data_IF_857057202782
#
_entry.id   IF_857057202782
#
_cell.length_a   1.000
_cell.length_b   1.000
_cell.length_c   1.000
_cell.angle_alpha   90.00
_cell.angle_beta   90.00
_cell.angle_gamma   90.00
#
_symmetry.space_group_name_H-M   'P 1'
#
loop_
_entity.id
_entity.type
_entity.pdbx_description
1 polymer ?
#
# COMPACT_ATOMS: atom_id res chain seq x y z
N UNK A 1 -38.55 1.74 -17.37
CA UNK A 1 -39.19 2.14 -17.55
C UNK A 1 -40.64 2.83 -16.66
N UNK A 2 -40.53 4.14 -15.84
CA UNK A 2 -41.66 5.48 -15.98
C UNK A 2 -41.04 6.50 -15.26
N UNK A 3 -41.13 7.71 -16.31
CA UNK A 3 -40.57 8.75 -16.74
C UNK A 3 -41.79 9.37 -15.41
N UNK A 4 -41.58 10.08 -15.03
CA UNK A 4 -42.62 11.09 -14.67
C UNK A 4 -41.41 12.78 -13.98
N UNK A 5 -41.33 13.13 -15.69
CA UNK A 5 -41.14 14.73 -15.62
C UNK A 5 -41.96 15.78 -14.95
N UNK A 6 -41.44 16.35 -13.93
CA UNK A 6 -41.85 18.13 -13.38
C UNK A 6 -40.75 18.64 -13.83
N UNK A 7 -41.25 19.49 -14.62
CA UNK A 7 -40.81 21.47 -14.65
C UNK A 7 -41.60 22.28 -13.62
N UNK A 8 -40.83 23.26 -13.26
CA UNK A 8 -40.22 24.46 -13.64
C UNK A 8 -40.00 25.14 -12.57
N UNK A 9 -39.00 26.10 -12.54
CA UNK A 9 -39.38 27.37 -12.18
C UNK A 9 -37.77 28.35 -11.71
N UNK A 10 -36.86 29.40 -12.41
CA UNK A 10 -36.41 30.16 -12.61
C UNK A 10 -36.89 31.44 -11.32
N UNK A 11 -36.33 31.83 -10.31
CA UNK A 11 -36.55 33.24 -10.18
C UNK A 11 -35.12 33.92 -9.74
N UNK A 12 -34.62 34.83 -10.40
CA UNK A 12 -33.67 35.43 -10.06
C UNK A 12 -34.06 37.13 -9.95
N UNK A 13 -33.23 38.02 -9.03
CA UNK A 13 -33.87 39.18 -8.13
C UNK A 13 -32.48 39.44 -7.76
N UNK A 14 -31.52 40.23 -8.30
CA UNK A 14 -31.08 41.50 -8.85
C UNK A 14 -30.33 42.22 -7.37
N UNK A 15 -29.69 42.88 -7.28
CA UNK A 15 -29.19 44.06 -6.55
C UNK A 15 -30.37 45.01 -5.63
N UNK A 16 -29.36 45.36 -4.56
CA UNK A 16 -29.54 46.80 -3.98
C UNK A 16 -27.90 47.48 -3.99
N UNK A 17 -27.74 48.59 -4.61
CA UNK A 17 -26.70 49.12 -5.02
C UNK A 17 -26.50 49.96 -3.50
N UNK A 18 -24.86 50.47 -2.90
CA UNK A 18 -24.99 52.08 -2.25
C UNK A 18 -25.16 52.31 -1.07
N UNK A 19 -24.04 52.63 -0.05
CA UNK A 19 -23.11 53.70 0.19
C UNK A 19 -22.36 53.39 1.01
N UNK A 20 -20.87 53.65 0.74
CA UNK A 20 -20.52 54.83 0.64
C UNK A 20 -19.48 55.43 1.81
N UNK A 21 -18.31 55.15 2.47
CA UNK A 21 -17.85 56.33 3.19
C UNK A 21 -16.13 55.50 3.35
N UNK A 22 -15.48 56.35 2.73
CA UNK A 22 -14.51 57.05 2.85
C UNK A 22 -12.94 56.74 3.11
N UNK A 23 -12.09 56.94 2.39
CA UNK A 23 -10.94 56.45 2.49
C UNK A 23 -9.87 57.27 4.00
N UNK A 24 -9.40 56.84 4.97
CA UNK A 24 -7.97 56.96 5.20
C UNK A 24 -6.98 55.82 5.16
N UNK A 25 -5.78 56.55 4.67
CA UNK A 25 -4.46 56.00 4.26
C UNK A 25 -3.81 56.20 5.38
N UNK A 26 -3.65 55.20 5.48
CA UNK A 26 -1.95 55.26 6.94
C UNK A 26 -0.84 54.12 5.96
N UNK A 27 0.21 54.32 5.97
CA UNK A 27 1.53 53.87 5.07
C UNK A 27 2.08 53.42 6.30
N UNK A 28 1.94 52.01 6.57
CA UNK A 28 2.88 51.34 7.49
C UNK A 28 3.90 50.51 6.68
N UNK A 29 5.19 49.83 7.06
CA UNK A 29 6.29 49.56 6.14
C UNK A 29 5.64 48.14 6.26
N UNK A 30 6.64 47.85 4.79
CA UNK A 30 6.70 46.13 4.69
C UNK A 30 7.18 45.46 5.62
N UNK A 31 6.97 44.22 5.89
CA UNK A 31 7.74 43.15 6.74
C UNK A 31 7.21 42.40 5.71
N UNK A 32 8.38 41.78 5.18
CA UNK A 32 8.32 40.80 4.67
C UNK A 32 8.52 39.98 5.45
N UNK A 33 7.59 38.89 5.49
CA UNK A 33 7.34 37.81 6.15
C UNK A 33 7.74 36.71 5.18
N UNK A 34 9.69 35.96 5.18
CA UNK A 34 10.10 34.92 4.16
C UNK A 34 9.84 33.96 5.59
N UNK A 35 8.45 33.44 4.98
CA UNK A 35 8.13 32.11 5.85
C UNK A 35 9.11 30.92 5.20
N UNK A 36 10.16 30.77 5.53
CA UNK A 36 10.62 29.37 5.29
C UNK A 36 10.55 28.42 5.98
N UNK A 37 9.89 27.60 4.78
CA UNK A 37 9.33 26.67 5.10
C UNK A 37 10.67 25.38 5.53
N UNK A 38 10.88 24.99 6.51
CA UNK A 38 11.75 24.25 6.77
C UNK A 38 11.19 23.15 6.29
N UNK A 39 11.20 22.58 4.96
CA UNK A 39 11.07 21.30 4.45
C UNK A 39 11.92 20.01 5.36
N UNK A 40 11.48 19.95 6.46
CA UNK A 40 12.36 18.83 7.53
C UNK A 40 11.51 17.81 6.67
N UNK A 41 12.16 17.09 5.41
CA UNK A 41 12.16 15.87 5.30
C UNK A 41 12.99 15.26 6.67
N UNK A 42 11.89 14.84 7.32
CA UNK A 42 12.78 14.08 8.63
C UNK A 42 13.31 12.86 7.43
N UNK A 43 14.39 12.60 7.49
CA UNK A 43 14.97 11.50 7.31
C UNK A 43 15.38 10.72 8.65
N UNK A 44 13.84 10.13 8.05
CA UNK A 44 13.44 8.40 9.29
C UNK A 44 14.44 8.07 9.18
N UNK A 45 15.30 8.01 9.85
CA UNK A 45 16.30 6.68 10.07
C UNK A 45 15.97 5.65 9.91
N UNK A 46 15.88 4.83 8.66
CA UNK A 46 14.74 3.92 8.12
C UNK A 46 16.07 2.70 8.85
N UNK A 47 14.96 1.82 9.23
CA UNK A 47 15.82 0.08 9.38
C UNK A 47 15.68 -0.11 8.23
N UNK A 48 16.56 -0.41 7.54
CA UNK A 48 16.54 -1.18 6.00
C UNK A 48 16.86 -2.60 6.78
N UNK A 49 15.86 -3.40 6.19
CA UNK A 49 15.97 -5.08 5.63
C UNK A 49 16.37 -5.18 4.62
N UNK A 50 17.59 -5.80 4.30
CA UNK A 50 18.23 -6.35 3.06
C UNK A 50 18.05 -7.94 2.83
N UNK A 51 17.04 -8.37 1.91
CA UNK A 51 17.55 -9.68 1.19
C UNK A 51 18.52 -9.70 -0.14
N UNK A 52 19.51 -9.73 0.17
CA UNK A 52 20.49 -10.11 -1.05
C UNK A 52 20.09 -11.45 -1.81
N UNK A 53 19.55 -12.40 -1.77
CA UNK A 53 19.18 -13.40 -2.34
C UNK A 53 18.09 -13.03 -3.29
N UNK A 54 17.53 -12.37 -3.45
CA UNK A 54 16.31 -12.33 -4.16
C UNK A 54 16.80 -10.63 -4.59
N UNK A 55 17.47 -10.41 -4.49
CA UNK A 55 17.57 -8.60 -4.80
C UNK A 55 16.77 -7.97 -4.57
N UNK A 56 16.30 -7.14 -2.94
CA UNK A 56 15.88 -6.48 -2.57
C UNK A 56 15.84 -5.79 -1.24
N UNK A 57 15.38 -4.53 -0.84
CA UNK A 57 15.65 -3.71 0.14
C UNK A 57 14.28 -3.32 0.88
N UNK A 58 13.90 -3.27 2.01
CA UNK A 58 12.23 -3.12 2.73
C UNK A 58 12.92 -2.16 3.96
N UNK A 59 12.39 -0.73 3.44
CA UNK A 59 12.49 -0.22 4.49
C UNK A 59 11.48 -0.30 5.91
N UNK A 60 11.54 -0.02 7.28
CA UNK A 60 11.31 -0.60 8.34
C UNK A 60 11.23 0.66 9.30
N UNK A 61 10.25 0.98 9.96
CA UNK A 61 10.29 2.07 11.30
C UNK A 61 11.08 1.45 12.18
N UNK A 62 11.40 2.26 12.70
CA UNK A 62 12.56 1.82 14.11
C UNK A 62 11.38 1.03 15.36
N UNK A 63 10.63 1.32 15.07
CA UNK A 63 9.20 0.34 15.90
C UNK A 63 9.78 -1.44 15.64
N UNK A 64 10.26 -1.77 14.48
CA UNK A 64 10.72 -2.59 14.12
C UNK A 64 11.99 -2.84 14.31
N UNK A 65 12.85 -2.30 15.19
CA UNK A 65 14.13 -3.09 16.20
C UNK A 65 13.83 -4.07 16.57
N UNK A 66 14.23 -5.62 16.15
CA UNK A 66 14.38 -6.78 16.76
C UNK A 66 13.56 -7.63 15.46
N UNK A 67 12.93 -6.92 14.81
CA UNK A 67 12.62 -8.02 13.70
C UNK A 67 13.15 -9.11 13.35
N UNK A 68 12.37 -10.44 12.80
CA UNK A 68 12.97 -11.45 12.21
C UNK A 68 12.41 -11.71 11.29
N UNK A 69 13.14 -12.98 10.14
CA UNK A 69 12.92 -13.12 8.75
C UNK A 69 12.20 -14.77 9.13
N UNK A 70 11.18 -15.41 8.88
CA UNK A 70 10.32 -16.64 8.52
C UNK A 70 10.09 -16.76 7.08
N UNK A 71 10.78 -17.69 6.19
CA UNK A 71 11.02 -18.57 5.67
C UNK A 71 9.20 -19.25 5.38
N UNK A 72 8.41 -19.63 4.27
CA UNK A 72 7.07 -20.37 4.17
C UNK A 72 7.12 -20.47 2.73
N UNK A 73 6.32 -20.77 2.23
CA UNK A 73 6.12 -21.43 0.67
C UNK A 73 4.39 -20.58 0.53
N UNK A 74 4.48 -20.68 -0.53
CA UNK A 74 2.88 -20.30 -0.92
C UNK A 74 2.57 -21.83 -2.56
N UNK A 75 1.70 -21.79 -2.79
CA UNK A 75 1.27 -23.46 -3.35
C UNK A 75 0.42 -22.60 -4.22
N UNK A 76 1.10 -22.95 -5.36
CA UNK A 76 -0.09 -22.50 -6.55
C UNK A 76 -1.17 -23.74 -7.30
N UNK A 77 -2.77 -23.54 -7.44
CA UNK A 77 -3.49 -24.33 -7.47
C UNK A 77 -3.89 -24.57 -8.79
N UNK A 78 -3.79 -25.35 -9.66
CA UNK A 78 -4.30 -25.32 -11.53
C UNK A 78 -5.74 -24.93 -11.15
N UNK A 79 -6.21 -24.16 -11.96
CA UNK A 79 -8.02 -23.41 -11.82
C UNK A 79 -8.66 -24.56 -12.96
N UNK A 80 -7.96 -24.82 -13.84
CA UNK A 80 -8.66 -25.01 -14.71
C UNK A 80 -8.21 -26.63 -15.60
N UNK A 81 -8.58 -27.36 -16.34
CA UNK A 81 -7.52 -28.72 -17.41
C UNK A 81 -7.61 -29.82 -16.35
N UNK A 82 -7.22 -30.71 -17.22
CA UNK A 82 -6.41 -32.17 -16.61
C UNK A 82 -5.98 -32.04 -14.96
N UNK A 83 -5.24 -31.03 -14.48
CA UNK A 83 -4.39 -30.90 -13.58
C UNK A 83 -5.88 -30.14 -12.30
N UNK A 84 -6.46 -29.61 -12.49
CA UNK A 84 -7.57 -28.40 -11.81
C UNK A 84 -7.32 -29.08 -10.78
N UNK A 85 -7.26 -28.25 -9.65
CA UNK A 85 -6.64 -28.67 -7.97
C UNK A 85 -5.99 -29.21 -7.65
N UNK A 86 -4.33 -29.71 -8.51
CA UNK A 86 -3.59 -30.07 -8.26
C UNK A 86 -2.80 -28.56 -8.00
N UNK A 87 -1.63 -28.81 -7.35
CA UNK A 87 -0.45 -27.78 -6.65
C UNK A 87 0.01 -27.65 -8.29
N UNK A 88 0.44 -26.89 -9.01
CA UNK A 88 1.42 -27.48 -10.21
C UNK A 88 2.88 -25.80 -9.80
N UNK A 89 2.43 -25.15 -9.04
CA UNK A 89 3.23 -23.90 -8.53
C UNK A 89 3.45 -23.60 -7.68
N UNK A 90 5.05 -23.08 -6.73
CA UNK A 90 5.37 -23.50 -5.94
C UNK A 90 6.13 -22.03 -5.60
N UNK A 91 6.59 -21.13 -4.69
CA UNK A 91 7.68 -20.16 -4.57
C UNK A 91 7.50 -19.62 -3.00
N UNK A 92 8.43 -19.32 -2.54
CA UNK A 92 8.92 -18.50 -1.22
C UNK A 92 7.75 -17.45 -1.07
N UNK A 93 7.18 -17.32 0.45
CA UNK A 93 7.13 -16.29 1.24
C UNK A 93 8.02 -16.26 2.54
N UNK A 94 8.07 -14.56 2.66
CA UNK A 94 9.40 -14.18 3.14
C UNK A 94 8.44 -13.48 4.05
N UNK A 95 8.46 -14.06 5.10
CA UNK A 95 7.66 -13.25 6.35
C UNK A 95 8.75 -12.16 7.25
N UNK A 96 8.32 -11.28 7.10
CA UNK A 96 9.53 -9.79 8.28
C UNK A 96 8.50 -9.76 9.75
N UNK A 97 8.72 -11.11 10.44
CA UNK A 97 8.21 -10.99 11.89
C UNK A 97 8.37 -9.89 12.81
N UNK A 98 6.93 -9.53 13.05
CA UNK A 98 7.02 -8.30 14.14
C UNK A 98 7.63 -8.27 14.94
N UNK A 99 8.47 -7.63 15.64
CA UNK A 99 9.70 -7.94 16.93
C UNK A 99 8.66 -8.38 18.38
N UNK A 100 7.55 -7.82 18.44
CA UNK A 100 6.62 -8.33 19.67
C UNK A 100 5.48 -8.97 19.58
N UNK A 101 5.92 -9.50 18.33
CA UNK A 101 4.71 -11.03 18.19
C UNK A 101 5.24 -11.97 18.89
N UNK A 102 3.78 -12.57 19.18
CA UNK A 102 4.33 -13.91 20.11
C UNK A 102 3.07 -14.79 19.58
N UNK A 103 2.71 -16.26 20.25
CA UNK A 103 1.84 -17.11 20.30
C UNK A 103 0.42 -17.01 20.62
N UNK A 104 0.45 -16.13 21.85
CA UNK A 104 -0.36 -15.99 22.63
C UNK A 104 -1.12 -14.94 21.77
N UNK A 105 -0.28 -13.77 21.80
CA UNK A 105 -0.64 -12.31 21.12
C UNK A 105 -0.08 -12.16 19.68
N UNK A 106 -0.60 -13.03 18.70
CA UNK A 106 0.24 -12.93 17.21
C UNK A 106 -0.04 -11.14 16.37
N UNK A 107 1.21 -10.96 16.18
CA UNK A 107 1.00 -9.29 15.41
C UNK A 107 0.90 -9.65 13.92
N UNK A 108 1.00 -8.55 13.08
CA UNK A 108 0.67 -9.00 12.04
C UNK A 108 2.12 -8.75 11.37
N UNK A 109 2.97 -9.52 10.59
CA UNK A 109 3.68 -9.93 9.81
C UNK A 109 3.89 -9.74 8.62
N UNK A 110 4.65 -9.16 8.10
CA UNK A 110 4.69 -8.39 6.47
C UNK A 110 5.24 -9.33 5.51
N UNK A 111 4.27 -9.94 5.15
CA UNK A 111 4.58 -11.49 4.29
C UNK A 111 5.05 -10.74 2.35
N UNK A 112 6.00 -11.28 2.06
CA UNK A 112 6.72 -10.93 0.51
C UNK A 112 6.69 -12.08 0.06
N UNK A 113 5.86 -12.38 -0.93
CA UNK A 113 5.70 -13.65 -1.64
C UNK A 113 7.01 -13.00 -3.09
N UNK A 114 7.51 -14.19 -3.37
CA UNK A 114 8.17 -14.20 -4.52
C UNK A 114 7.89 -15.20 -5.49
N UNK A 115 7.63 -14.29 -6.81
CA UNK A 115 7.42 -14.77 -8.00
C UNK A 115 8.57 -14.63 -8.97
N UNK A 116 8.80 -15.92 -9.61
CA UNK A 116 9.80 -15.32 -11.15
C UNK A 116 8.74 -14.75 -12.20
N UNK A 117 8.96 -14.23 -13.11
CA UNK A 117 8.15 -13.39 -14.30
C UNK A 117 7.50 -14.37 -14.70
N UNK A 118 7.90 -15.64 -15.48
CA UNK A 118 6.85 -16.73 -15.80
C UNK A 118 5.55 -16.73 -15.10
N UNK A 119 6.02 -17.56 -13.26
CA UNK A 119 4.98 -17.78 -12.47
C UNK A 119 3.96 -16.66 -12.19
N UNK A 120 4.64 -15.21 -12.35
CA UNK A 120 3.54 -13.84 -12.25
C UNK A 120 2.56 -13.83 -13.46
N UNK A 121 3.01 -14.08 -14.88
CA UNK A 121 2.80 -13.87 -15.39
C UNK A 121 1.36 -14.73 -16.03
N UNK A 122 1.54 -16.34 -15.67
CA UNK A 122 0.89 -17.29 -15.63
C UNK A 122 -0.57 -16.88 -14.41
N UNK A 123 0.10 -16.52 -13.47
CA UNK A 123 -0.81 -16.16 -12.35
C UNK A 123 -2.12 -15.07 -12.98
N UNK A 124 -1.00 -14.00 -13.47
CA UNK A 124 -1.85 -13.04 -13.95
C UNK A 124 -3.14 -13.24 -14.98
N UNK A 125 -2.81 -14.29 -16.12
CA UNK A 125 -3.94 -15.32 -16.80
C UNK A 125 -4.72 -16.10 -15.88
N UNK A 126 -4.38 -16.25 -15.00
CA UNK A 126 -5.39 -17.13 -14.04
C UNK A 126 -5.29 -18.81 -14.46
N UNK A 127 -4.40 -18.98 -14.97
CA UNK A 127 -3.42 -20.52 -15.15
C UNK A 127 -3.72 -20.94 -14.04
N UNK A 128 -3.52 -20.56 -12.63
CA UNK A 128 -3.08 -21.13 -11.47
C UNK A 128 -3.80 -19.89 -10.19
N UNK A 129 -4.46 -20.05 -9.51
CA UNK A 129 -4.73 -20.04 -8.03
C UNK A 129 -3.33 -19.84 -6.91
N UNK A 130 -2.96 -18.28 -6.12
CA UNK A 130 -2.68 -19.19 -4.49
C UNK A 130 -3.26 -18.22 -3.76
N UNK A 131 -3.84 -19.18 -3.19
CA UNK A 131 -5.06 -18.89 -1.92
C UNK A 131 -6.33 -19.01 -2.07
N UNK A 132 -7.34 -18.79 -1.51
CA UNK A 132 -8.72 -19.29 -1.72
C UNK A 132 -9.21 -17.87 -2.32
N UNK A 133 -9.11 -16.64 -2.03
CA UNK A 133 -9.11 -15.03 -2.67
C UNK A 133 -9.68 -15.01 -3.61
N UNK A 134 -10.56 -14.04 -3.91
CA UNK A 134 -11.09 -13.89 -5.50
C UNK A 134 -10.73 -12.86 -5.83
N UNK A 135 -9.09 -12.66 -5.54
CA UNK A 135 -8.23 -11.69 -5.47
C UNK A 135 -7.20 -11.70 -6.00
N UNK A 136 -6.47 -11.38 -7.07
CA UNK A 136 -4.84 -12.02 -7.08
C UNK A 136 -4.03 -11.33 -5.69
N UNK A 137 -2.89 -12.14 -5.16
CA UNK A 137 -1.81 -11.21 -4.57
C UNK A 137 -1.67 -9.24 -5.75
N UNK A 138 -1.17 -8.48 -4.60
CA UNK A 138 -0.53 -6.74 -4.97
C UNK A 138 0.91 -7.41 -5.45
N UNK A 139 1.18 -6.56 -6.36
CA UNK A 139 2.80 -6.27 -6.43
C UNK A 139 3.51 -4.89 -6.06
N UNK A 140 4.54 -5.40 -4.77
CA UNK A 140 5.21 -3.87 -4.38
C UNK A 140 6.43 -4.18 -5.24
N UNK A 141 6.81 -4.55 -6.35
CA UNK A 141 8.23 -4.42 -6.83
C UNK A 141 8.81 -5.65 -7.67
N UNK A 142 9.66 -4.99 -8.57
CA UNK A 142 10.34 -6.22 -8.94
C UNK A 142 11.62 -5.64 -10.01
N UNK A 143 12.51 -7.15 -9.84
CA UNK A 143 13.72 -6.86 -10.41
C UNK A 143 13.94 -7.82 -11.50
N UNK A 144 15.11 -7.90 -12.02
CA UNK A 144 15.21 -8.79 -13.58
C UNK A 144 15.21 -10.47 -13.46
N UNK A 145 14.96 -10.89 -12.43
CA UNK A 145 14.65 -11.78 -11.97
C UNK A 145 13.45 -12.69 -11.23
N UNK A 146 12.59 -11.83 -10.21
CA UNK A 146 11.76 -11.70 -9.87
C UNK A 146 10.73 -10.78 -9.25
N UNK A 147 9.52 -10.96 -9.32
CA UNK A 147 8.75 -10.42 -8.93
C UNK A 147 8.19 -10.54 -7.62
N UNK A 148 8.14 -9.14 -6.51
CA UNK A 148 7.79 -9.14 -5.16
C UNK A 148 6.17 -8.83 -5.05
N UNK A 149 5.63 -9.78 -4.20
CA UNK A 149 4.09 -9.53 -3.99
C UNK A 149 3.89 -9.29 -2.73
N UNK A 150 2.37 -9.14 -2.51
CA UNK A 150 2.22 -8.99 -1.28
C UNK A 150 0.74 -10.20 -1.02
N UNK A 151 0.64 -10.80 -0.59
CA UNK A 151 -0.54 -12.00 -0.10
C UNK A 151 -2.05 -11.57 -0.63
N UNK A 152 -3.22 -12.26 -1.39
CA UNK A 152 -4.33 -11.44 -1.05
C UNK A 152 -4.93 -11.62 0.52
N UNK A 153 -5.54 -10.59 0.46
CA UNK A 153 -5.99 -10.37 2.24
C UNK A 153 -5.19 -10.47 3.27
N UNK A 154 -3.95 -10.52 2.95
CA UNK A 154 -2.67 -10.82 4.04
C UNK A 154 -3.08 -10.07 5.13
N UNK A 155 -3.99 -9.44 5.47
CA UNK A 155 -4.66 -9.06 7.02
C UNK A 155 -5.73 -8.90 6.87
N UNK A 156 -6.72 -10.06 6.39
CA UNK A 156 -7.95 -10.22 6.88
C UNK A 156 -8.67 -10.82 8.13
N UNK A 157 -7.89 -11.33 8.78
CA UNK A 157 -7.86 -11.55 10.16
C UNK A 157 -8.07 -10.41 11.58
N UNK A 158 -7.29 -9.02 10.88
CA UNK A 158 -7.22 -7.89 11.62
C UNK A 158 -6.15 -8.23 12.82
N UNK A 159 -4.94 -9.01 12.80
CA UNK A 159 -4.38 -9.25 14.12
C UNK A 159 -3.90 -7.89 14.01
N UNK A 160 -3.29 -7.98 15.88
CA UNK A 160 -3.26 -6.62 16.27
C UNK A 160 -1.63 -6.17 15.42
N UNK A 161 -1.54 -4.88 14.80
CA UNK A 161 -0.70 -4.34 14.21
C UNK A 161 -0.99 -4.21 12.73
N UNK A 162 -2.08 -4.71 12.38
CA UNK A 162 -2.61 -4.56 11.09
C UNK A 162 -2.18 -3.42 10.18
N UNK A 163 -2.86 -1.98 11.04
CA UNK A 163 -3.01 -0.98 10.58
C UNK A 163 -1.66 -0.14 10.39
N UNK A 164 -0.21 -0.53 11.30
CA UNK A 164 0.70 -0.22 10.78
C UNK A 164 1.47 -0.74 9.81
N UNK A 165 1.25 -2.12 9.81
CA UNK A 165 1.10 -2.95 8.39
C UNK A 165 1.01 -2.33 6.86
N UNK A 166 0.12 -1.66 7.09
CA UNK A 166 -0.97 -1.04 6.33
C UNK A 166 -0.58 0.38 5.48
N UNK A 167 -0.25 0.85 6.92
CA UNK A 167 1.10 2.26 6.75
C UNK A 167 2.54 2.41 6.01
N UNK A 168 3.04 1.25 6.88
CA UNK A 168 4.44 0.93 5.91
C UNK A 168 4.26 0.63 4.46
N UNK A 169 3.51 -0.30 4.00
CA UNK A 169 3.23 -0.87 2.39
C UNK A 169 2.78 0.60 1.79
N UNK A 170 1.72 1.39 2.55
CA UNK A 170 1.27 2.79 1.83
C UNK A 170 2.76 3.40 1.13
N UNK A 171 3.51 3.87 1.90
CA UNK A 171 5.00 4.59 1.68
C UNK A 171 5.73 3.38 0.48
N UNK A 172 5.60 2.49 0.12
CA UNK A 172 6.71 1.59 -0.55
C UNK A 172 7.46 1.60 -0.42
N UNK A 173 7.83 0.83 0.89
CA UNK A 173 8.68 0.36 1.57
C UNK A 173 10.13 -0.60 0.16
N UNK A 174 9.35 -1.84 -0.33
CA UNK A 174 10.14 -2.54 -0.56
C UNK A 174 11.21 -1.30 -2.30
N UNK A 175 12.64 -1.69 -2.53
CA UNK A 175 12.89 -1.59 -3.70
C UNK A 175 13.61 -2.88 -3.70
N UNK A 176 13.90 -2.69 -5.53
CA UNK A 176 14.38 -3.98 -5.80
C UNK A 176 16.16 -3.19 -5.84
N UNK A 177 16.98 -4.00 -5.91
CA UNK A 177 18.68 -3.94 -6.19
C UNK A 177 19.06 -4.55 -7.36
#
# INVERSE_FOLDING_TARGET
>A
MRNKLLLLTLVLCLAFFITGCMQEKSEGPLQSEDTVVPGASAETDALIYTNAQYGFTFALPKTWTGYSILMNKWEGVAVAGTQSGKIVETGPIINIRHPQWTAQNPRQDIPVMVFTPAQWNSLQKVEFSVGAAPIPPSELGRNSQFVFALPARYNYAFPEGFEEVEDILQHHPLKPI
#
